data_IF_649796634023
#
_entry.id   IF_649796634023
#
_cell.length_a   1.000
_cell.length_b   1.000
_cell.length_c   1.000
_cell.angle_alpha   90.00
_cell.angle_beta   90.00
_cell.angle_gamma   90.00
#
_symmetry.space_group_name_H-M   'P 1'
#
loop_
_entity.id
_entity.type
_entity.pdbx_description
1 polymer ?
#
# COMPACT_ATOMS: atom_id res chain seq x y z
N UNK A 1 -23.61 -4.45 -18.05
CA UNK A 1 -22.96 -3.44 -18.82
C UNK A 1 -23.23 -4.06 -19.85
N UNK A 2 -23.93 -2.87 -21.12
CA UNK A 2 -24.28 -3.46 -22.55
C UNK A 2 -22.79 -3.54 -23.34
N UNK A 3 -22.21 -4.60 -23.83
CA UNK A 3 -21.46 -5.05 -24.91
C UNK A 3 -22.28 -4.29 -26.51
N UNK A 4 -21.03 -3.52 -26.83
CA UNK A 4 -21.63 -3.34 -28.10
C UNK A 4 -21.05 -4.24 -29.20
N UNK A 5 -21.44 -5.24 -29.79
CA UNK A 5 -20.93 -6.26 -30.32
C UNK A 5 -20.03 -5.91 -31.45
N UNK A 6 -20.44 -5.42 -32.30
CA UNK A 6 -19.71 -4.07 -33.27
C UNK A 6 -18.57 -3.44 -33.28
N UNK A 7 -18.28 -3.20 -31.72
CA UNK A 7 -17.15 -2.28 -31.06
C UNK A 7 -15.97 -3.25 -31.02
N UNK A 8 -15.09 -2.63 -32.24
CA UNK A 8 -13.91 -3.28 -31.97
C UNK A 8 -12.18 -2.50 -31.29
N UNK A 9 -12.64 -2.97 -30.14
CA UNK A 9 -11.90 -2.33 -29.15
C UNK A 9 -10.42 -1.87 -29.41
N UNK A 10 -9.45 -2.73 -30.11
CA UNK A 10 -8.22 -2.44 -30.32
C UNK A 10 -8.31 -1.08 -31.46
N UNK A 11 -9.19 -1.37 -31.93
CA UNK A 11 -9.28 -0.07 -33.63
C UNK A 11 -10.11 0.83 -32.91
N UNK A 12 -10.94 1.04 -31.95
CA UNK A 12 -11.33 2.80 -31.03
C UNK A 12 -10.13 3.01 -30.52
N UNK A 13 -9.14 2.08 -29.65
CA UNK A 13 -8.04 3.17 -29.09
C UNK A 13 -6.82 3.19 -30.10
N UNK A 14 -6.66 2.81 -31.40
CA UNK A 14 -5.46 2.77 -31.98
C UNK A 14 -4.46 1.57 -32.01
N UNK A 15 -4.76 1.05 -30.95
CA UNK A 15 -3.00 -0.22 -30.52
C UNK A 15 -3.65 -1.19 -31.05
N UNK A 16 -1.96 -1.81 -31.55
CA UNK A 16 -2.28 -3.52 -31.99
C UNK A 16 -2.93 -4.35 -30.75
N UNK A 17 -3.04 -5.67 -31.20
CA UNK A 17 -4.15 -6.64 -30.25
C UNK A 17 -2.55 -7.08 -29.39
N UNK A 18 -1.48 -6.81 -29.94
CA UNK A 18 0.19 -6.99 -29.03
C UNK A 18 0.30 -5.93 -28.21
N UNK A 19 -0.82 -4.89 -28.01
CA UNK A 19 -0.09 -3.95 -27.05
C UNK A 19 -0.21 -4.33 -25.34
N UNK A 20 0.63 -3.43 -24.57
CA UNK A 20 1.14 -3.77 -23.67
C UNK A 20 0.15 -3.18 -22.96
N UNK A 21 0.09 -3.35 -21.94
CA UNK A 21 -1.36 -2.57 -20.94
C UNK A 21 -1.02 -0.93 -20.61
N UNK A 22 0.51 -0.79 -20.64
CA UNK A 22 0.81 0.44 -20.35
C UNK A 22 0.51 1.23 -21.95
N UNK A 23 0.72 0.83 -22.97
CA UNK A 23 0.39 1.60 -24.59
C UNK A 23 -0.87 2.03 -24.58
N UNK A 24 -1.68 0.77 -23.80
CA UNK A 24 -3.41 0.77 -24.02
C UNK A 24 -3.93 2.20 -23.36
N UNK A 25 -3.73 2.11 -22.20
CA UNK A 25 -3.60 3.52 -21.17
C UNK A 25 -2.97 4.48 -21.67
N UNK A 26 -1.75 4.74 -21.93
CA UNK A 26 -1.15 5.78 -22.87
C UNK A 26 -2.09 6.15 -24.03
N UNK A 27 -2.78 5.60 -24.92
CA UNK A 27 -3.45 5.64 -26.01
C UNK A 27 -5.08 6.02 -25.27
N UNK A 28 -5.76 5.39 -24.29
CA UNK A 28 -6.79 5.99 -23.79
C UNK A 28 -6.69 7.17 -22.69
N UNK A 29 -5.41 7.62 -22.86
CA UNK A 29 -5.28 9.31 -21.75
C UNK A 29 -4.43 10.15 -23.05
N UNK A 30 -4.66 9.97 -24.06
CA UNK A 30 -4.25 10.63 -24.85
C UNK A 30 -5.40 11.02 -25.93
N UNK A 31 -6.18 9.92 -26.31
CA UNK A 31 -7.78 9.97 -26.72
C UNK A 31 -8.90 10.71 -26.03
N UNK A 32 -8.65 10.50 -24.26
CA UNK A 32 -9.42 11.17 -23.54
C UNK A 32 -9.49 12.24 -23.62
N UNK A 33 -7.60 13.21 -23.39
CA UNK A 33 -7.54 14.37 -23.55
C UNK A 33 -8.05 14.97 -24.86
N UNK A 34 -8.43 14.49 -26.23
CA UNK A 34 -9.19 14.87 -27.34
C UNK A 34 -10.37 15.02 -27.40
N UNK A 35 -11.04 14.04 -26.88
CA UNK A 35 -12.46 13.89 -26.77
C UNK A 35 -13.42 14.27 -25.84
N UNK A 36 -12.24 15.35 -24.94
CA UNK A 36 -13.35 15.62 -23.66
C UNK A 36 -14.50 16.45 -23.67
N UNK A 37 -15.70 16.27 -23.58
CA UNK A 37 -16.51 17.34 -23.57
C UNK A 37 -16.48 18.57 -23.21
N UNK A 38 -16.15 19.08 -22.29
CA UNK A 38 -14.90 20.56 -22.22
C UNK A 38 -14.56 20.88 -23.03
N UNK A 39 -13.89 20.41 -24.18
CA UNK A 39 -12.82 20.65 -25.24
C UNK A 39 -14.27 20.60 -26.61
N UNK A 40 -15.11 20.37 -26.42
CA UNK A 40 -15.96 20.37 -27.77
C UNK A 40 -16.00 21.38 -28.48
N UNK A 41 -16.06 21.69 -30.13
CA UNK A 41 -16.51 23.01 -30.50
C UNK A 41 -17.72 23.01 -30.49
N UNK A 42 -18.12 24.46 -30.42
CA UNK A 42 -19.90 24.54 -30.71
C UNK A 42 -20.83 23.72 -31.68
N UNK A 43 -21.58 22.85 -30.94
CA UNK A 43 -22.52 22.39 -31.97
C UNK A 43 -21.58 20.81 -32.27
N UNK A 44 -20.69 20.38 -31.90
CA UNK A 44 -19.97 18.91 -31.98
C UNK A 44 -20.25 18.54 -30.51
N UNK A 45 -20.34 19.08 -29.78
CA UNK A 45 -20.70 17.98 -28.14
C UNK A 45 -21.18 16.36 -28.18
N UNK A 46 -22.40 16.65 -28.88
CA UNK A 46 -23.01 15.10 -29.10
C UNK A 46 -21.77 14.20 -29.83
N UNK A 47 -21.25 14.22 -30.64
CA UNK A 47 -20.19 13.60 -31.36
C UNK A 47 -18.48 13.06 -30.35
N UNK A 48 -18.56 14.15 -29.84
CA UNK A 48 -17.79 14.41 -28.64
C UNK A 48 -17.64 13.22 -27.31
N UNK A 49 -19.18 13.72 -26.87
CA UNK A 49 -19.65 12.59 -26.23
C UNK A 49 -19.96 11.11 -26.58
N UNK A 50 -20.12 10.66 -27.63
CA UNK A 50 -20.59 9.33 -28.06
C UNK A 50 -18.90 8.82 -28.38
N UNK A 51 -17.91 9.74 -29.05
CA UNK A 51 -16.84 9.10 -29.05
C UNK A 51 -16.33 9.01 -27.85
N UNK A 52 -16.04 9.84 -26.84
CA UNK A 52 -15.33 9.43 -25.31
C UNK A 52 -16.47 8.02 -24.96
N UNK A 53 -17.41 7.95 -24.65
CA UNK A 53 -18.40 7.01 -24.56
C UNK A 53 -17.95 5.37 -25.13
N UNK A 54 -17.15 5.24 -26.73
CA UNK A 54 -16.50 4.44 -26.93
C UNK A 54 -15.66 3.66 -26.40
N UNK A 55 -14.56 4.58 -26.27
CA UNK A 55 -13.33 4.85 -26.18
C UNK A 55 -13.31 4.57 -24.43
N UNK A 56 -14.06 4.98 -23.92
CA UNK A 56 -14.32 4.56 -22.34
C UNK A 56 -14.72 2.21 -21.95
N UNK A 57 -15.75 2.37 -23.09
CA UNK A 57 -15.98 0.57 -23.18
C UNK A 57 -14.98 0.05 -23.58
N UNK A 58 -14.28 0.54 -25.08
CA UNK A 58 -12.98 -0.05 -25.22
C UNK A 58 -11.94 -0.53 -24.19
N UNK A 59 -11.92 0.75 -23.43
CA UNK A 59 -10.54 0.73 -22.28
C UNK A 59 -10.81 0.12 -21.32
N UNK A 60 -12.82 -0.23 -20.66
CA UNK A 60 -12.71 -1.14 -19.96
C UNK A 60 -12.68 -2.69 -20.26
N UNK A 61 -13.01 -2.65 -21.58
CA UNK A 61 -12.83 -4.38 -22.58
C UNK A 61 -11.13 -4.72 -22.24
N UNK A 62 -10.19 -3.81 -22.30
CA UNK A 62 -8.99 -4.09 -22.68
C UNK A 62 -8.27 -4.01 -21.43
N UNK A 63 -8.25 -3.76 -20.22
CA UNK A 63 -7.77 -2.73 -18.73
C UNK A 63 -7.45 -4.12 -18.39
N UNK A 64 -8.48 -5.12 -18.09
CA UNK A 64 -8.20 -5.97 -17.26
C UNK A 64 -7.72 -6.94 -17.98
N UNK A 65 -7.00 -7.73 -17.52
CA UNK A 65 -6.00 -8.90 -18.50
C UNK A 65 -6.90 -9.87 -18.48
N UNK A 66 -8.30 -10.62 -17.95
CA UNK A 66 -9.26 -11.40 -17.49
C UNK A 66 -10.29 -10.85 -18.60
N UNK A 67 -10.35 -10.17 -18.68
CA UNK A 67 -11.93 -8.87 -19.21
C UNK A 67 -10.82 -9.36 -21.12
N UNK A 68 -10.24 -9.27 -21.39
CA UNK A 68 -9.25 -8.76 -22.09
C UNK A 68 -9.30 -9.90 -23.07
N UNK A 69 -8.55 -11.49 -22.08
CA UNK A 69 -8.51 -12.55 -22.65
C UNK A 69 -10.04 -13.31 -23.29
N UNK A 70 -10.62 -12.73 -22.69
CA UNK A 70 -12.70 -13.15 -23.12
C UNK A 70 -12.84 -12.48 -24.24
N UNK A 71 -12.40 -11.39 -24.30
CA UNK A 71 -12.63 -10.51 -25.75
C UNK A 71 -11.89 -10.55 -26.73
N UNK A 72 -10.75 -11.00 -26.29
CA UNK A 72 -9.83 -11.92 -27.77
C UNK A 72 -10.21 -13.87 -27.99
N UNK A 73 -10.98 -14.42 -27.26
CA UNK A 73 -11.75 -15.56 -27.40
C UNK A 73 -13.04 -15.44 -28.36
N UNK A 74 -13.20 -14.21 -27.78
CA UNK A 74 -14.79 -14.03 -28.74
C UNK A 74 -14.76 -13.38 -30.03
N UNK A 75 -13.39 -12.75 -30.30
CA UNK A 75 -12.77 -12.23 -31.63
C UNK A 75 -12.44 -13.18 -32.31
N UNK A 76 -12.02 -14.11 -32.25
CA UNK A 76 -10.85 -15.02 -32.67
C UNK A 76 -12.17 -15.86 -33.49
N UNK A 77 -12.54 -15.67 -35.01
CA UNK A 77 -13.28 -16.19 -35.81
C UNK A 77 -12.64 -17.92 -35.67
N UNK A 78 -14.11 -18.45 -35.57
CA UNK A 78 -13.89 -19.68 -35.47
C UNK A 78 -13.62 -21.19 -36.44
N UNK A 79 -12.43 -20.46 -36.64
CA UNK A 79 -11.31 -21.35 -37.28
C UNK A 79 -9.78 -21.03 -37.02
N UNK A 80 -9.12 -21.65 -35.90
CA UNK A 80 -8.41 -22.23 -36.74
C UNK A 80 -8.58 -24.34 -35.49
N UNK A 81 -9.54 -25.10 -35.23
CA UNK A 81 -9.21 -26.07 -34.48
C UNK A 81 -8.34 -26.78 -35.36
N UNK A 82 -7.00 -27.07 -35.46
CA UNK A 82 -6.19 -27.63 -36.38
C UNK A 82 -4.68 -27.18 -36.51
N UNK A 83 -4.26 -27.74 -35.28
CA UNK A 83 -2.82 -28.50 -35.29
C UNK A 83 -2.40 -28.61 -33.44
N UNK A 84 -2.34 -29.54 -33.15
CA UNK A 84 -2.19 -29.95 -31.96
C UNK A 84 -0.80 -30.60 -32.27
N UNK A 85 0.29 -30.15 -32.77
CA UNK A 85 1.96 -30.18 -32.72
C UNK A 85 2.41 -29.05 -33.24
N UNK A 86 3.05 -28.45 -31.94
CA UNK A 86 4.78 -28.41 -32.26
C UNK A 86 5.16 -27.80 -30.68
N UNK A 87 5.90 -28.42 -30.05
CA UNK A 87 7.15 -28.25 -28.86
C UNK A 87 6.65 -26.75 -28.42
N UNK A 88 6.53 -27.01 -26.93
CA UNK A 88 7.06 -27.53 -25.73
C UNK A 88 8.66 -26.97 -26.18
N UNK A 89 8.50 -25.16 -26.82
CA UNK A 89 9.62 -24.83 -26.15
C UNK A 89 8.93 -23.89 -25.58
N UNK A 90 9.08 -23.23 -24.33
CA UNK A 90 8.49 -22.20 -23.67
C UNK A 90 9.01 -20.81 -24.52
N UNK A 91 7.97 -20.26 -25.05
CA UNK A 91 7.85 -19.03 -25.67
C UNK A 91 8.96 -18.17 -24.75
N UNK A 92 10.14 -18.22 -24.99
CA UNK A 92 10.83 -16.93 -24.03
C UNK A 92 9.96 -15.83 -24.29
N UNK A 93 9.88 -14.73 -23.66
CA UNK A 93 9.29 -13.80 -24.00
C UNK A 93 9.87 -12.97 -24.09
N UNK A 94 9.46 -12.38 -25.72
CA UNK A 94 10.38 -11.98 -26.86
C UNK A 94 10.13 -10.33 -26.10
N UNK A 95 11.40 -9.98 -25.92
CA UNK A 95 11.99 -8.18 -25.53
C UNK A 95 11.21 -7.84 -24.31
N UNK A 96 11.21 -8.08 -22.84
CA UNK A 96 10.99 -7.45 -21.52
C UNK A 96 11.85 -7.79 -20.65
N UNK A 97 13.33 -7.81 -20.89
CA UNK A 97 14.28 -8.59 -19.99
C UNK A 97 14.50 -7.30 -19.28
N UNK A 98 14.57 -5.91 -19.21
CA UNK A 98 15.20 -5.28 -18.38
C UNK A 98 14.51 -4.04 -18.72
N UNK A 99 12.91 -3.92 -18.59
CA UNK A 99 12.25 -2.80 -18.38
C UNK A 99 12.56 -2.37 -16.95
N UNK A 100 12.59 -1.19 -16.37
CA UNK A 100 13.06 -0.47 -15.07
C UNK A 100 11.84 -0.12 -14.28
N UNK A 101 10.51 0.17 -15.61
CA UNK A 101 9.01 0.44 -14.70
C UNK A 101 8.74 -0.55 -14.02
N UNK A 102 8.69 -1.93 -15.22
CA UNK A 102 8.04 -3.61 -14.76
C UNK A 102 8.74 -3.41 -13.51
N UNK A 103 10.31 -3.56 -12.90
CA UNK A 103 11.10 -4.03 -11.75
C UNK A 103 10.78 -3.41 -11.05
N UNK A 104 10.57 -2.07 -10.93
CA UNK A 104 10.60 -0.76 -9.96
C UNK A 104 8.90 -1.24 -9.41
N UNK A 105 7.74 -1.66 -10.17
CA UNK A 105 5.99 -1.73 -9.86
C UNK A 105 6.30 -3.26 -8.87
N UNK A 106 6.89 -4.46 -9.81
CA UNK A 106 7.09 -5.55 -9.25
C UNK A 106 8.05 -5.95 -7.69
N UNK A 107 8.64 -4.50 -8.15
CA UNK A 107 9.69 -4.40 -6.25
C UNK A 107 8.83 -3.78 -5.21
N UNK A 108 8.42 -3.15 -5.73
CA UNK A 108 6.87 -2.57 -4.89
C UNK A 108 5.95 -3.56 -4.43
N UNK A 109 5.26 -3.96 -5.37
CA UNK A 109 4.00 -4.62 -4.76
C UNK A 109 4.76 -6.10 -4.11
N UNK A 110 6.11 -6.74 -4.01
CA UNK A 110 6.57 -7.79 -3.34
C UNK A 110 7.06 -6.90 -1.56
N UNK A 111 7.34 -5.79 -1.77
CA UNK A 111 6.99 -5.19 -0.30
C UNK A 111 5.98 -5.07 0.23
N UNK A 112 5.18 -4.53 -0.21
CA UNK A 112 3.36 -4.25 0.10
C UNK A 112 3.28 -5.84 0.76
N UNK A 113 3.04 -6.59 -0.28
CA UNK A 113 2.68 -8.23 0.15
C UNK A 113 3.62 -8.49 1.56
N UNK A 114 5.34 -8.54 1.42
CA UNK A 114 5.40 -8.56 2.99
C UNK A 114 5.02 -7.73 4.03
N UNK A 115 4.61 -6.97 3.87
CA UNK A 115 3.74 -5.85 4.95
C UNK A 115 2.73 -6.51 5.35
N UNK A 116 2.04 -6.67 4.56
CA UNK A 116 0.97 -7.10 4.99
C UNK A 116 0.89 -8.61 5.39
N UNK A 117 1.51 -9.44 4.84
CA UNK A 117 1.56 -10.65 5.64
C UNK A 117 2.37 -10.44 7.12
N UNK A 118 3.30 -9.80 7.20
CA UNK A 118 3.41 -9.37 9.03
C UNK A 118 2.44 -8.86 9.82
N UNK A 119 1.95 -7.98 9.15
CA UNK A 119 0.27 -7.85 9.82
C UNK A 119 -0.57 -8.42 9.88
N UNK A 120 -0.53 -9.62 9.55
CA UNK A 120 -1.56 -10.70 9.96
C UNK A 120 -1.03 -11.86 10.26
N UNK A 121 0.19 -11.73 10.83
CA UNK A 121 0.66 -12.66 11.48
C UNK A 121 0.93 -11.99 13.06
N UNK A 122 0.37 -10.79 13.41
CA UNK A 122 -0.10 -10.19 14.69
C UNK A 122 -0.56 -11.37 15.80
N UNK A 123 -1.17 -11.61 16.66
CA UNK A 123 -2.07 -12.02 17.47
C UNK A 123 -3.66 -11.18 17.49
N UNK A 124 -4.21 -11.90 17.76
CA UNK A 124 -5.46 -10.89 17.31
C UNK A 124 -5.94 -9.86 18.15
N UNK A 125 -5.59 -9.48 18.79
CA UNK A 125 -5.30 -8.57 20.60
C UNK A 125 -4.92 -7.05 19.61
N UNK A 126 -3.31 -7.49 19.41
CA UNK A 126 -2.60 -6.86 18.61
C UNK A 126 -3.06 -6.00 17.32
N UNK A 127 -3.70 -6.62 16.33
CA UNK A 127 -4.29 -6.41 15.28
C UNK A 127 -5.65 -5.23 15.40
N UNK A 128 -6.31 -5.60 16.81
CA UNK A 128 -7.11 -4.89 16.82
C UNK A 128 -7.20 -3.56 17.78
N UNK A 129 -5.67 -3.95 18.70
CA UNK A 129 -5.04 -2.72 19.39
C UNK A 129 -4.54 -1.60 18.44
N UNK A 130 -4.19 -1.74 17.28
CA UNK A 130 -3.41 -1.28 16.40
C UNK A 130 -4.43 -0.58 15.67
N UNK A 131 -5.81 -1.19 15.30
CA UNK A 131 -6.36 -0.52 14.55
C UNK A 131 -7.45 -0.02 15.38
N UNK A 132 -7.64 0.33 17.11
CA UNK A 132 -8.29 1.06 17.68
C UNK A 132 -6.99 2.40 18.04
N UNK A 133 -5.76 1.94 17.85
CA UNK A 133 -4.70 3.17 18.20
C UNK A 133 -4.74 3.62 16.95
N UNK A 134 -4.69 3.36 15.59
CA UNK A 134 -4.94 4.04 14.43
C UNK A 134 -5.78 4.94 14.36
N UNK A 135 -7.20 4.72 14.38
CA UNK A 135 -8.74 4.74 14.45
C UNK A 135 -8.51 6.16 15.57
N UNK A 136 -8.15 6.07 16.82
CA UNK A 136 -8.37 6.65 17.71
C UNK A 136 -7.34 8.16 17.79
N UNK A 137 -5.96 7.84 16.95
CA UNK A 137 -5.12 8.84 16.23
C UNK A 137 -5.92 9.74 15.47
N UNK A 138 -6.64 9.48 14.44
CA UNK A 138 -6.84 9.70 13.32
C UNK A 138 -8.43 10.68 13.96
N UNK A 139 -9.29 9.93 14.91
CA UNK A 139 -10.14 11.14 15.09
C UNK A 139 -9.31 12.42 16.49
N UNK A 140 -8.28 11.95 16.74
CA UNK A 140 -7.80 12.95 17.69
C UNK A 140 -7.03 14.34 17.35
N UNK A 141 -6.34 12.98 15.79
CA UNK A 141 -5.54 14.43 15.03
C UNK A 141 -6.80 15.43 14.05
N UNK A 142 -7.98 14.79 14.30
CA UNK A 142 -9.08 15.60 13.52
C UNK A 142 -9.93 16.76 14.06
N UNK A 143 -9.62 16.45 15.49
CA UNK A 143 -10.20 16.85 16.49
C UNK A 143 -9.40 18.22 16.87
N UNK A 144 -8.12 18.01 17.31
CA UNK A 144 -6.73 19.31 17.11
C UNK A 144 -6.73 20.07 16.18
N UNK A 145 -6.90 19.15 15.06
CA UNK A 145 -6.61 20.05 13.66
C UNK A 145 -7.77 21.18 13.62
N UNK A 146 -9.10 20.57 13.91
CA UNK A 146 -10.36 21.07 13.75
C UNK A 146 -10.13 22.60 14.37
N UNK A 147 -9.89 23.55 15.23
CA UNK A 147 -9.43 24.66 15.03
C UNK A 147 -8.18 25.41 14.63
N UNK A 148 -7.67 24.71 14.22
CA UNK A 148 -6.07 25.56 13.14
C UNK A 148 -7.01 25.18 11.85
N UNK A 149 -7.86 24.61 11.47
CA UNK A 149 -8.17 24.48 10.07
C UNK A 149 -8.71 25.46 9.20
N UNK A 150 -9.30 26.30 10.24
CA UNK A 150 -10.04 27.69 10.59
C UNK A 150 -9.46 29.17 9.94
N UNK A 151 -7.82 28.96 10.34
CA UNK A 151 -6.86 29.85 10.32
C UNK A 151 -6.04 29.16 9.36
N UNK A 152 -6.49 29.17 7.63
CA UNK A 152 -5.74 28.71 6.51
C UNK A 152 -4.05 28.39 6.28
N UNK A 153 -3.48 27.27 6.68
CA UNK A 153 -2.39 26.96 6.29
C UNK A 153 -1.81 25.56 6.60
N UNK A 154 -1.80 24.71 5.32
CA UNK A 154 -1.62 23.65 5.48
C UNK A 154 -0.05 23.04 6.51
N UNK A 155 0.94 23.97 7.16
CA UNK A 155 1.50 23.66 8.17
C UNK A 155 1.04 23.78 9.58
N UNK A 156 -0.08 24.00 9.73
CA UNK A 156 -0.89 24.12 11.20
C UNK A 156 -1.03 22.77 11.11
N UNK A 157 -1.81 21.85 10.41
CA UNK A 157 -2.09 20.54 10.77
C UNK A 157 -0.75 19.24 10.50
N UNK A 158 0.47 20.02 10.25
CA UNK A 158 1.65 19.25 10.31
C UNK A 158 2.25 19.67 11.61
N UNK A 159 2.23 20.57 12.54
CA UNK A 159 2.70 20.81 13.78
C UNK A 159 1.61 20.04 14.38
N UNK A 160 0.66 20.30 14.60
CA UNK A 160 -1.11 19.40 15.22
C UNK A 160 -0.41 18.48 15.18
N UNK A 161 -0.21 17.50 14.44
CA UNK A 161 0.22 15.91 14.29
C UNK A 161 1.49 15.33 15.11
N UNK A 162 2.57 16.40 14.63
CA UNK A 162 3.96 16.69 15.47
C UNK A 162 3.81 16.52 16.94
N UNK A 163 2.69 18.04 17.47
CA UNK A 163 2.60 17.26 18.65
C UNK A 163 1.72 16.32 19.43
N UNK A 164 0.54 16.18 18.66
CA UNK A 164 0.00 15.50 18.78
C UNK A 164 0.60 13.50 19.34
N UNK A 165 1.50 13.67 18.41
CA UNK A 165 2.61 12.42 18.24
C UNK A 165 3.36 12.28 19.51
N UNK A 166 3.98 13.93 20.22
CA UNK A 166 4.93 13.60 21.57
C UNK A 166 4.00 13.39 22.41
N UNK A 167 2.97 14.31 22.12
CA UNK A 167 2.08 13.99 23.69
C UNK A 167 1.85 12.58 23.61
N UNK A 168 1.19 11.98 22.66
CA UNK A 168 0.87 10.47 23.13
C UNK A 168 2.02 9.40 22.95
N UNK A 169 2.86 9.85 22.79
CA UNK A 169 4.74 8.96 23.48
C UNK A 169 4.70 9.29 25.04
N UNK A 170 4.18 10.50 25.23
CA UNK A 170 4.56 10.87 26.70
C UNK A 170 3.54 10.25 27.59
N UNK A 171 2.38 10.17 27.25
CA UNK A 171 1.36 9.59 27.91
C UNK A 171 1.29 8.50 27.88
N UNK A 172 1.85 7.10 26.92
CA UNK A 172 2.19 5.89 27.30
C UNK A 172 3.48 5.41 27.92
N UNK A 173 4.39 6.62 28.29
CA UNK A 173 5.34 6.70 28.69
C UNK A 173 4.76 6.90 30.27
N UNK A 174 4.08 7.87 30.64
CA UNK A 174 3.24 7.88 32.04
C UNK A 174 2.68 6.28 32.57
N UNK A 175 1.62 5.86 31.78
CA UNK A 175 1.38 4.63 31.51
C UNK A 175 2.12 3.41 32.00
N UNK A 176 2.98 3.27 31.25
CA UNK A 176 4.22 2.03 31.18
C UNK A 176 5.40 2.04 32.12
N UNK A 177 5.44 3.34 32.45
CA UNK A 177 6.73 3.72 33.62
C UNK A 177 6.10 4.57 34.69
N UNK A 178 5.68 5.41 34.59
CA UNK A 178 5.12 6.30 36.15
C UNK A 178 4.10 5.70 36.69
N UNK A 179 2.87 5.09 36.12
CA UNK A 179 1.43 4.64 36.89
C UNK A 179 2.75 3.34 37.77
N UNK A 180 3.12 2.48 37.41
CA UNK A 180 4.05 1.08 38.50
C UNK A 180 4.74 2.06 39.36
N UNK A 181 5.53 2.62 38.74
CA UNK A 181 6.88 3.69 39.74
C UNK A 181 5.68 4.51 40.80
N UNK A 182 5.10 4.59 40.18
CA UNK A 182 4.31 5.51 41.62
C UNK A 182 3.28 4.64 42.33
N UNK A 183 3.17 3.63 42.01
CA UNK A 183 1.79 2.81 42.80
C UNK A 183 2.82 1.60 43.61
N UNK A 184 4.74 1.53 43.48
CA UNK A 184 5.35 0.79 43.92
C UNK A 184 5.63 1.66 45.27
N UNK A 185 5.91 3.43 44.78
CA UNK A 185 6.44 4.12 45.84
C UNK A 185 5.26 4.76 46.97
N UNK A 186 4.24 4.84 46.22
CA UNK A 186 3.02 4.67 47.51
C UNK A 186 3.11 3.85 48.40
N UNK A 187 3.05 2.57 48.09
CA UNK A 187 2.97 1.06 48.68
C UNK A 187 3.71 1.23 49.57
N UNK A 188 5.24 1.49 49.04
CA UNK A 188 6.24 1.75 49.90
C UNK A 188 5.96 2.62 50.96
N UNK A 189 6.01 3.97 50.80
CA UNK A 189 4.96 5.11 51.74
C UNK A 189 4.44 4.10 52.62
N UNK A 190 3.21 3.66 52.34
CA UNK A 190 2.23 2.89 53.36
C UNK A 190 2.79 2.20 54.20
N UNK A 191 3.77 1.06 53.77
CA UNK A 191 4.70 0.20 54.60
C UNK A 191 5.38 0.10 55.05
N UNK A 192 5.89 1.92 55.46
CA UNK A 192 7.30 2.16 55.89
C UNK A 192 7.49 3.78 55.57
N UNK A 193 7.89 4.87 56.41
CA UNK A 193 8.16 5.87 56.61
C UNK A 193 8.97 6.13 55.02
N UNK A 194 9.83 7.22 54.74
CA UNK A 194 10.68 7.87 53.70
C UNK A 194 11.79 7.27 52.91
N UNK A 195 12.26 6.03 53.80
CA UNK A 195 13.09 5.01 53.22
C UNK A 195 12.11 4.38 52.26
N UNK A 196 11.01 3.42 52.86
CA UNK A 196 9.75 2.60 51.97
C UNK A 196 9.87 2.92 50.82
N UNK A 197 9.65 4.23 50.59
CA UNK A 197 9.02 5.19 49.31
C UNK A 197 10.32 5.40 48.01
N UNK A 198 11.31 5.53 49.00
CA UNK A 198 12.78 5.55 48.17
C UNK A 198 12.66 3.64 47.60
N UNK A 199 12.39 3.09 48.32
CA UNK A 199 12.80 1.21 47.62
C UNK A 199 11.86 1.11 46.58
N UNK A 200 10.78 1.31 47.00
CA UNK A 200 9.68 1.26 46.15
C UNK A 200 9.71 1.93 44.61
N UNK A 201 9.83 3.20 44.54
CA UNK A 201 10.75 4.16 43.47
C UNK A 201 11.53 3.19 43.13
N UNK A 202 12.94 2.99 43.28
CA UNK A 202 13.77 2.55 42.81
C UNK A 202 13.55 0.75 42.28
N UNK A 203 12.60 -0.15 43.02
CA UNK A 203 12.03 -1.75 42.50
C UNK A 203 11.27 -1.04 41.15
N UNK A 204 10.51 0.24 41.00
CA UNK A 204 9.33 0.16 39.85
C UNK A 204 10.32 0.98 38.95
N UNK A 205 11.58 1.28 39.11
CA UNK A 205 12.56 2.23 37.85
C UNK A 205 13.48 0.82 37.39
N UNK A 206 13.51 -0.15 38.31
CA UNK A 206 14.30 -1.44 37.62
C UNK A 206 13.39 -2.40 37.27
N UNK A 207 11.99 -2.76 37.40
CA UNK A 207 11.35 -3.23 36.94
C UNK A 207 10.74 -3.11 35.62
N UNK A 208 10.67 -1.52 35.62
CA UNK A 208 10.12 -0.47 34.12
C UNK A 208 11.23 -0.89 32.88
N UNK A 209 12.23 -0.75 33.70
CA UNK A 209 13.27 -0.75 32.63
C UNK A 209 13.97 -2.19 32.69
N UNK A 210 13.62 -3.38 32.79
CA UNK A 210 13.97 -4.45 32.67
C UNK A 210 12.34 -4.76 31.75
N UNK A 211 11.95 -4.45 31.92
CA UNK A 211 10.27 -4.66 30.72
C UNK A 211 10.97 -3.80 29.50
N UNK A 212 11.42 -2.27 29.47
CA UNK A 212 11.53 -2.24 28.40
C UNK A 212 12.58 -2.95 27.68
N UNK A 213 13.56 -3.11 28.55
CA UNK A 213 15.34 -4.21 27.98
C UNK A 213 14.16 -5.51 27.23
N UNK A 214 13.83 -6.45 28.15
CA UNK A 214 12.78 -7.35 27.75
C UNK A 214 12.05 -7.16 26.27
N UNK A 215 11.52 -6.03 26.41
CA UNK A 215 10.80 -5.80 25.02
C UNK A 215 11.55 -5.56 23.56
N UNK A 216 12.69 -4.58 23.95
CA UNK A 216 13.82 -4.42 23.52
C UNK A 216 14.40 -5.73 22.55
N UNK A 217 14.75 -6.52 23.55
CA UNK A 217 15.31 -7.82 23.15
C UNK A 217 14.51 -8.79 22.40
N UNK A 218 13.09 -8.66 22.52
CA UNK A 218 12.30 -9.35 21.89
C UNK A 218 12.10 -8.95 20.76
N UNK A 219 12.00 -7.66 20.31
CA UNK A 219 12.43 -7.12 19.20
C UNK A 219 13.60 -7.48 17.98
N UNK A 220 14.53 -7.02 18.84
CA UNK A 220 15.70 -7.16 17.91
C UNK A 220 16.17 -8.57 17.79
N UNK A 221 15.62 -9.79 18.77
CA UNK A 221 15.41 -10.83 17.68
C UNK A 221 14.75 -11.09 16.83
N UNK A 222 13.09 -10.12 16.68
CA UNK A 222 13.05 -10.49 14.96
C UNK A 222 13.14 -9.53 13.69
N UNK A 223 14.23 -8.42 14.21
CA UNK A 223 15.10 -7.90 13.21
C UNK A 223 16.60 -8.65 12.79
N UNK A 224 16.72 -9.85 13.59
CA UNK A 224 18.16 -10.36 13.50
C UNK A 224 17.68 -11.15 12.38
N UNK A 225 16.89 -11.85 12.47
CA UNK A 225 16.39 -12.77 11.45
C UNK A 225 16.26 -12.78 10.14
N UNK A 226 16.32 -11.52 9.93
CA UNK A 226 15.86 -10.86 8.16
C UNK A 226 17.24 -10.41 7.89
N UNK A 227 18.55 -10.67 9.00
CA UNK A 227 19.48 -9.76 8.36
C UNK A 227 20.74 -10.78 7.93
N UNK A 228 20.68 -11.93 7.47
CA UNK A 228 21.60 -12.73 7.28
C UNK A 228 21.69 -12.16 5.56
N UNK A 229 23.22 -12.00 5.38
CA UNK A 229 23.67 -11.80 3.91
C UNK A 229 23.42 -12.17 3.48
N UNK A 230 22.72 -12.46 2.04
CA UNK A 230 22.68 -13.38 0.92
C UNK A 230 23.98 -13.01 0.34
N UNK A 231 24.74 -14.13 1.31
CA UNK A 231 26.29 -14.47 0.26
C UNK A 231 26.20 -14.80 -1.33
N UNK A 232 27.10 -14.23 -2.06
CA UNK A 232 27.17 -14.20 -3.83
C UNK A 232 27.61 -15.33 -4.05
N UNK A 233 25.75 -15.83 -4.90
CA UNK A 233 27.03 -17.13 -5.67
C UNK A 233 26.98 -16.68 -7.19
N UNK A 234 27.99 -16.30 -7.38
CA UNK A 234 28.92 -16.23 -8.46
C UNK A 234 28.64 -17.21 -9.95
N UNK A 235 28.09 -15.97 -10.83
CA UNK A 235 27.92 -16.22 -12.00
C UNK A 235 28.90 -16.97 -12.69
N UNK A 236 29.46 -17.91 -13.56
CA UNK A 236 30.34 -18.71 -13.89
C UNK A 236 30.04 -18.54 -15.22
N UNK A 237 30.56 -17.35 -16.14
CA UNK A 237 30.37 -17.37 -17.58
C UNK A 237 31.08 -18.54 -18.21
N UNK A 238 30.71 -19.19 -19.07
CA UNK A 238 31.58 -20.48 -19.57
C UNK A 238 31.52 -19.86 -21.41
N UNK A 239 32.59 -19.50 -21.86
CA UNK A 239 32.68 -18.74 -23.44
C UNK A 239 32.10 -20.65 -23.96
#
# INVERSE_FOLDING_TARGET
MRFDPNLDAYRELGVPPDASMEAIRQAYLALARRYHPDRAPVGRAAEYEERMKRINQAYELLKNPDTRQLYDRLRAPAAVKGSLRHSATAAAPCAQRNDPYVQMRTGYQQRLHRVQLSALGLPPWARALAGLCAGLGLVVGFLLGLPFGIIGSIPGAMVGTVIGMVVGLFAVYLCALGLPTAILALVGWWLGQTAGALVGALLGLGLGGWWVVRLWRRMRRHVRLHAEPRASRGFSVRV
#
